data_IF_529159368643
#
_entry.id   IF_529159368643
#
_cell.length_a   1.000
_cell.length_b   1.000
_cell.length_c   1.000
_cell.angle_alpha   90.00
_cell.angle_beta   90.00
_cell.angle_gamma   90.00
#
_symmetry.space_group_name_H-M   'P 1'
#
loop_
_entity.id
_entity.type
_entity.pdbx_description
1 polymer ?
#
# COMPACT_ATOMS: atom_id res chain seq x y z
N UNK A 1 -5.05 -45.06 32.17
CA UNK A 1 -3.71 -44.29 31.64
C UNK A 1 -4.04 -43.22 31.41
N UNK A 2 -3.78 -42.32 32.32
CA UNK A 2 -3.96 -41.21 32.33
C UNK A 2 -3.16 -40.25 31.32
N UNK A 3 -3.68 -39.85 29.81
CA UNK A 3 -2.42 -39.41 28.73
C UNK A 3 -2.21 -38.07 29.76
N UNK A 4 -0.68 -37.96 29.99
CA UNK A 4 0.05 -37.12 30.92
C UNK A 4 0.44 -35.54 29.61
N UNK A 5 -0.59 -34.73 29.36
CA UNK A 5 -0.13 -33.28 28.73
C UNK A 5 1.02 -32.50 29.17
N UNK A 6 1.83 -32.88 28.27
CA UNK A 6 2.87 -32.22 28.54
C UNK A 6 3.06 -31.00 27.68
N UNK A 7 3.02 -29.74 28.01
CA UNK A 7 3.21 -28.11 27.65
C UNK A 7 4.18 -27.41 27.97
N UNK A 8 4.88 -27.04 26.87
CA UNK A 8 5.95 -26.42 26.49
C UNK A 8 5.73 -24.70 27.14
N UNK A 9 6.38 -24.08 27.79
CA UNK A 9 6.35 -22.69 27.97
C UNK A 9 7.93 -21.74 28.15
N UNK A 10 7.82 -20.67 28.62
CA UNK A 10 8.99 -20.25 28.44
C UNK A 10 8.73 -18.96 26.97
N UNK A 11 9.73 -17.95 27.35
CA UNK A 11 9.93 -17.11 25.93
C UNK A 11 10.09 -17.19 25.08
N UNK A 12 10.67 -18.55 24.34
CA UNK A 12 10.94 -19.10 22.93
C UNK A 12 9.64 -19.33 22.66
N UNK A 13 8.50 -19.93 23.71
CA UNK A 13 7.49 -20.68 22.91
C UNK A 13 5.88 -19.34 22.82
N UNK A 14 6.68 -18.66 23.78
CA UNK A 14 5.48 -17.28 23.29
C UNK A 14 6.09 -17.06 22.31
N UNK A 15 7.28 -16.31 21.80
CA UNK A 15 7.84 -16.25 20.51
C UNK A 15 6.90 -16.97 19.48
N UNK A 16 7.37 -17.84 19.48
CA UNK A 16 6.85 -19.40 18.51
C UNK A 16 5.09 -18.46 18.13
N UNK A 17 4.75 -18.89 19.45
CA UNK A 17 2.79 -18.79 19.34
C UNK A 17 2.67 -17.62 18.80
N UNK A 18 3.68 -16.32 19.41
CA UNK A 18 2.86 -14.76 18.17
C UNK A 18 3.49 -14.85 17.44
N UNK A 19 4.06 -15.50 16.87
CA UNK A 19 4.94 -15.67 15.40
C UNK A 19 3.70 -16.17 14.41
N UNK A 20 3.38 -17.19 14.84
CA UNK A 20 2.00 -18.12 14.43
C UNK A 20 1.11 -17.57 14.12
N UNK A 21 0.55 -17.60 15.20
CA UNK A 21 -0.92 -16.06 15.19
C UNK A 21 -0.65 -15.18 14.59
N UNK A 22 0.52 -14.20 14.51
CA UNK A 22 0.79 -12.89 13.10
C UNK A 22 0.42 -13.45 12.20
N UNK A 23 1.37 -14.79 11.68
CA UNK A 23 1.22 -15.40 10.27
C UNK A 23 -0.15 -15.82 9.70
N UNK A 24 -1.18 -16.15 10.59
CA UNK A 24 -2.34 -16.58 10.56
C UNK A 24 -3.53 -15.56 10.41
N UNK A 25 -3.11 -14.73 11.19
CA UNK A 25 -3.66 -13.20 10.85
C UNK A 25 -3.54 -12.72 9.79
N UNK A 26 -2.16 -12.86 9.39
CA UNK A 26 -1.93 -11.97 8.22
C UNK A 26 -2.54 -12.43 6.76
N UNK A 27 -2.57 -13.96 6.88
CA UNK A 27 -3.35 -15.14 5.84
C UNK A 27 -4.66 -14.78 5.92
N UNK A 28 -5.78 -14.51 6.81
CA UNK A 28 -6.96 -14.49 6.63
C UNK A 28 -7.24 -13.22 6.72
N UNK A 29 -6.48 -12.06 6.83
CA UNK A 29 -6.44 -10.31 6.99
C UNK A 29 -6.13 -10.21 5.00
N UNK A 30 -5.20 -11.32 4.45
CA UNK A 30 -5.20 -11.43 2.27
C UNK A 30 -6.08 -11.88 2.54
N UNK A 31 -6.88 -12.66 2.97
CA UNK A 31 -8.33 -13.42 1.92
C UNK A 31 -9.17 -12.76 1.99
N UNK A 32 -9.06 -11.55 3.23
CA UNK A 32 -10.04 -10.58 3.03
C UNK A 32 -9.91 -9.31 2.19
N UNK A 33 -8.56 -9.03 2.59
CA UNK A 33 -8.31 -7.47 1.29
C UNK A 33 -8.66 -7.68 0.26
N UNK A 34 -7.40 -8.96 -0.65
CA UNK A 34 -7.84 -9.16 -1.73
C UNK A 34 -9.25 -9.47 -2.74
N UNK A 35 -10.26 -9.78 -2.19
CA UNK A 35 -11.94 -9.30 -2.93
C UNK A 35 -12.16 -8.01 -2.67
N UNK A 36 -11.82 -7.72 -1.65
CA UNK A 36 -12.08 -6.12 -0.91
C UNK A 36 -11.73 -5.30 -2.05
N UNK A 37 -9.93 -5.10 -2.41
CA UNK A 37 -9.73 -4.44 -3.30
C UNK A 37 -9.99 -4.79 -5.15
N UNK A 38 -10.21 -6.10 -5.17
CA UNK A 38 -10.59 -5.84 -6.90
C UNK A 38 -11.98 -5.60 -6.80
N UNK A 39 -12.78 -5.77 -5.59
CA UNK A 39 -13.98 -5.26 -5.83
C UNK A 39 -14.22 -3.62 -5.63
N UNK A 40 -13.68 -3.28 -4.66
CA UNK A 40 -13.23 -1.66 -4.87
C UNK A 40 -13.15 -0.94 -6.52
N UNK A 41 -11.95 -1.85 -7.18
CA UNK A 41 -11.40 -1.57 -8.30
C UNK A 41 -12.57 -1.54 -9.40
N UNK A 42 -13.31 -2.90 -9.24
CA UNK A 42 -14.50 -2.72 -10.21
C UNK A 42 -15.42 -1.34 -10.03
N UNK A 43 -15.60 -1.31 -8.67
CA UNK A 43 -16.58 -0.01 -8.66
C UNK A 43 -16.24 1.33 -9.11
N UNK A 44 -14.68 1.18 -8.41
CA UNK A 44 -14.05 2.58 -9.44
C UNK A 44 -14.14 2.95 -10.86
N UNK A 45 -13.39 1.83 -11.30
CA UNK A 45 -13.38 1.93 -12.91
C UNK A 45 -14.57 1.26 -13.50
N UNK A 46 -15.34 1.16 -13.25
CA UNK A 46 -16.81 0.33 -13.60
C UNK A 46 -16.04 -0.47 -14.78
N UNK A 47 -15.04 -0.82 -15.47
CA UNK A 47 -14.64 -1.82 -16.42
C UNK A 47 -13.67 -2.55 -15.80
N UNK A 48 -13.36 -3.75 -16.56
CA UNK A 48 -12.73 -4.83 -16.61
C UNK A 48 -11.29 -4.83 -16.87
N UNK A 49 -11.39 -4.38 -17.66
CA UNK A 49 -10.04 -4.42 -18.01
C UNK A 49 -9.14 -3.05 -17.21
N UNK A 50 -9.11 -2.07 -16.95
CA UNK A 50 -8.89 -1.00 -16.27
C UNK A 50 -8.37 -1.77 -14.75
N UNK A 51 -9.12 -2.39 -14.58
CA UNK A 51 -9.22 -3.33 -12.98
C UNK A 51 -8.29 -4.51 -12.95
N UNK A 52 -7.89 -4.91 -14.15
CA UNK A 52 -7.04 -5.56 -14.65
C UNK A 52 -5.71 -5.41 -15.05
N UNK A 53 -5.90 -4.42 -15.66
CA UNK A 53 -4.33 -3.78 -15.63
C UNK A 53 -4.01 -3.36 -14.22
N UNK A 54 -4.79 -2.36 -13.39
CA UNK A 54 -4.40 -2.07 -12.10
C UNK A 54 -3.62 -3.31 -11.22
N UNK A 55 -4.23 -4.37 -11.40
CA UNK A 55 -4.37 -5.95 -9.97
C UNK A 55 -2.92 -5.91 -11.19
N UNK A 56 -2.81 -6.33 -12.24
CA UNK A 56 -1.46 -6.93 -12.50
C UNK A 56 -0.11 -5.85 -12.59
N UNK A 57 -0.49 -4.72 -12.39
CA UNK A 57 0.84 -4.02 -11.74
C UNK A 57 1.20 -3.66 -10.38
N UNK A 58 0.14 -4.54 -9.18
CA UNK A 58 0.06 -4.91 -8.11
C UNK A 58 0.78 -6.20 -8.10
N UNK A 59 0.38 -6.99 -8.32
CA UNK A 59 0.80 -8.48 -8.50
C UNK A 59 2.44 -8.24 -9.08
N UNK A 60 2.48 -7.93 -10.28
CA UNK A 60 4.00 -7.73 -10.72
C UNK A 60 4.68 -6.82 -9.71
N UNK A 61 4.70 -5.97 -9.05
CA UNK A 61 5.22 -5.44 -7.93
C UNK A 61 5.51 -6.31 -6.65
N UNK A 62 4.32 -7.09 -6.24
CA UNK A 62 4.62 -8.27 -5.71
C UNK A 62 5.54 -9.25 -5.77
N UNK A 63 4.93 -9.86 -7.01
CA UNK A 63 6.49 -10.77 -7.30
C UNK A 63 7.71 -10.41 -7.83
N UNK A 64 7.77 -9.28 -7.80
CA UNK A 64 9.40 -8.25 -8.36
C UNK A 64 9.82 -8.49 -7.13
N UNK A 65 9.18 -7.49 -5.67
CA UNK A 65 9.37 -7.66 -4.43
C UNK A 65 9.75 -8.96 -4.14
N UNK A 66 8.96 -9.89 -4.13
CA UNK A 66 9.68 -11.09 -3.72
C UNK A 66 10.60 -11.81 -3.80
N UNK A 67 10.70 -12.04 -5.38
CA UNK A 67 12.22 -12.21 -5.79
C UNK A 67 13.54 -11.49 -5.64
N UNK A 68 12.99 -10.06 -5.64
CA UNK A 68 14.57 -9.26 -4.86
C UNK A 68 14.41 -9.50 -3.28
N UNK A 69 13.27 -9.96 -2.56
CA UNK A 69 13.73 -10.14 -1.09
C UNK A 69 14.48 -11.45 -0.94
N UNK A 70 13.97 -12.97 -1.88
CA UNK A 70 14.69 -14.04 -2.12
C UNK A 70 15.75 -13.78 -2.40
N UNK A 71 16.33 -13.24 -3.83
CA UNK A 71 17.96 -12.62 -3.88
C UNK A 71 18.69 -11.71 -2.29
N UNK A 72 18.01 -10.96 -1.77
CA UNK A 72 18.71 -10.27 -0.54
C UNK A 72 19.04 -11.20 0.81
N UNK A 73 17.92 -12.12 0.71
CA UNK A 73 17.81 -13.46 1.75
C UNK A 73 19.06 -14.19 1.50
N UNK A 74 19.78 -14.36 0.22
CA UNK A 74 20.84 -14.84 0.04
C UNK A 74 22.24 -14.75 0.78
N UNK A 75 22.31 -13.36 1.14
CA UNK A 75 23.27 -12.79 1.78
C UNK A 75 22.63 -12.05 3.25
N UNK A 76 21.76 -11.86 3.97
CA UNK A 76 20.97 -11.39 5.25
C UNK A 76 19.87 -12.28 5.42
N UNK A 77 19.75 -12.68 6.44
CA UNK A 77 18.32 -13.14 7.34
C UNK A 77 16.81 -12.25 6.39
N UNK A 78 16.09 -12.40 6.04
CA UNK A 78 14.98 -11.90 5.99
C UNK A 78 13.47 -12.56 6.59
N UNK A 79 12.82 -11.40 7.47
CA UNK A 79 11.65 -11.67 8.16
C UNK A 79 10.48 -11.92 7.81
N UNK A 80 10.11 -13.18 7.68
CA UNK A 80 8.44 -13.70 7.29
C UNK A 80 7.44 -12.69 6.82
N UNK A 81 7.67 -11.86 8.37
CA UNK A 81 6.45 -10.21 8.28
C UNK A 81 6.93 -9.71 6.84
N UNK A 82 8.49 -9.52 6.31
CA UNK A 82 8.83 -8.58 5.42
C UNK A 82 7.78 -9.24 4.02
N UNK A 83 7.56 -10.47 3.86
CA UNK A 83 6.76 -10.92 2.60
C UNK A 83 5.46 -10.83 2.89
N UNK A 84 5.23 -10.59 3.72
CA UNK A 84 3.37 -9.50 3.54
C UNK A 84 3.18 -8.33 3.70
N UNK A 85 3.98 -7.65 4.44
CA UNK A 85 4.31 -6.55 4.37
C UNK A 85 4.72 -5.35 2.82
N UNK A 86 4.94 -7.09 1.77
CA UNK A 86 5.40 -6.82 0.47
C UNK A 86 4.19 -7.03 -0.17
N UNK A 87 3.67 -7.73 0.10
CA UNK A 87 1.99 -8.18 -0.48
C UNK A 87 1.07 -6.71 -0.61
N UNK A 88 0.93 -6.42 1.20
CA UNK A 88 -0.09 -5.09 0.94
C UNK A 88 0.71 -3.70 0.86
N UNK A 89 2.18 -3.64 0.54
CA UNK A 89 2.31 -2.42 0.09
C UNK A 89 2.00 -2.98 -1.15
N UNK A 90 2.31 -3.72 -1.92
CA UNK A 90 2.78 -3.87 -3.00
C UNK A 90 1.93 -4.07 -4.02
N UNK A 91 0.65 -4.40 -3.71
CA UNK A 91 -0.74 -4.18 -3.95
C UNK A 91 -1.54 -2.30 -3.59
N UNK A 92 -1.25 -2.38 -2.52
CA UNK A 92 -1.16 -0.78 -2.01
C UNK A 92 -0.91 0.10 -3.39
N UNK A 93 0.25 0.46 -3.49
CA UNK A 93 0.86 1.15 -3.74
C UNK A 93 1.13 0.99 -5.73
N UNK A 94 0.63 -0.38 -5.82
CA UNK A 94 0.63 -1.14 -7.37
C UNK A 94 -0.68 -0.06 -7.90
N UNK A 95 -1.72 -0.43 -7.00
CA UNK A 95 -3.11 0.08 -7.27
C UNK A 95 -3.28 1.88 -7.29
N UNK A 96 -2.73 2.63 -6.33
CA UNK A 96 -2.53 4.10 -5.99
C UNK A 96 -2.02 4.49 -7.55
N UNK A 97 -0.97 4.05 -7.71
CA UNK A 97 0.38 4.33 -8.73
C UNK A 97 -0.58 4.50 -10.24
N UNK A 98 -1.09 3.08 -10.15
CA UNK A 98 -1.88 2.98 -11.25
C UNK A 98 -3.35 3.47 -11.64
N UNK A 99 -3.94 3.89 -10.59
CA UNK A 99 -5.35 4.73 -10.84
C UNK A 99 -4.74 5.78 -11.13
N UNK A 100 -3.78 6.47 -10.16
CA UNK A 100 -3.41 8.17 -10.49
C UNK A 100 -2.76 8.14 -12.46
N UNK A 101 -2.26 6.89 -12.93
CA UNK A 101 -2.00 7.42 -14.10
C UNK A 101 -3.16 6.96 -14.83
N UNK A 102 -3.78 6.11 -14.43
CA UNK A 102 -5.13 5.56 -15.50
C UNK A 102 -5.68 6.82 -15.92
N UNK A 103 -6.42 7.99 -14.15
CA UNK A 103 -7.10 9.01 -14.54
C UNK A 103 -6.66 10.14 -15.33
N UNK A 104 -5.32 9.96 -15.53
CA UNK A 104 -4.58 11.31 -16.17
C UNK A 104 -4.55 10.98 -17.57
N UNK A 105 -4.62 9.52 -17.98
CA UNK A 105 -5.11 8.72 -19.24
C UNK A 105 -6.35 9.40 -19.77
N UNK A 106 -7.08 8.87 -18.96
CA UNK A 106 -8.84 9.27 -19.24
C UNK A 106 -9.06 10.65 -19.46
N UNK A 107 -8.52 11.90 -18.77
CA UNK A 107 -8.66 13.06 -18.98
C UNK A 107 -7.87 13.81 -20.28
N UNK A 108 -6.63 13.00 -20.74
CA UNK A 108 -6.33 13.35 -22.13
C UNK A 108 -6.82 12.82 -23.33
N UNK A 109 -7.29 11.65 -22.89
CA UNK A 109 -8.98 11.14 -23.65
C UNK A 109 -10.05 12.07 -24.01
N UNK A 110 -10.04 12.26 -22.95
CA UNK A 110 -11.29 13.54 -22.74
C UNK A 110 -10.98 14.70 -23.13
N UNK A 111 -10.21 15.01 -23.38
CA UNK A 111 -9.19 16.47 -23.86
C UNK A 111 -9.49 15.78 -25.70
N UNK A 112 -9.95 14.77 -25.89
CA UNK A 112 -9.92 14.46 -27.36
C UNK A 112 -8.35 14.40 -27.88
N UNK A 113 -7.58 13.60 -27.32
CA UNK A 113 -6.16 13.62 -27.63
C UNK A 113 -6.04 11.72 -28.53
N UNK A 114 -5.51 11.73 -29.67
CA UNK A 114 -5.00 10.27 -29.66
C UNK A 114 -4.71 9.05 -28.77
N UNK A 115 -5.10 8.16 -28.68
CA UNK A 115 -4.13 7.28 -27.85
C UNK A 115 -2.80 7.08 -27.53
N UNK A 116 -1.82 7.42 -28.94
CA UNK A 116 -0.66 7.14 -28.49
C UNK A 116 0.21 8.42 -27.68
N UNK A 117 -1.06 9.77 -28.39
CA UNK A 117 -0.05 11.09 -27.81
C UNK A 117 -0.91 10.97 -25.90
N UNK A 118 -1.85 10.51 -25.89
CA UNK A 118 -2.62 10.38 -24.22
C UNK A 118 -1.75 9.84 -23.71
N UNK A 119 -1.12 8.44 -24.22
CA UNK A 119 -0.27 8.04 -23.56
C UNK A 119 0.90 8.57 -22.95
N UNK A 120 1.47 9.08 -24.10
CA UNK A 120 2.53 9.73 -23.89
C UNK A 120 2.79 10.59 -22.87
N UNK A 121 1.66 11.33 -23.08
CA UNK A 121 1.44 12.64 -22.15
C UNK A 121 1.09 12.26 -20.54
N UNK A 122 0.18 11.42 -20.38
CA UNK A 122 0.03 10.92 -19.02
C UNK A 122 1.36 10.33 -18.68
N UNK A 123 1.97 10.02 -19.11
CA UNK A 123 3.38 8.85 -18.66
C UNK A 123 4.14 10.05 -18.12
N UNK A 124 4.24 11.31 -19.03
CA UNK A 124 5.51 12.44 -18.73
C UNK A 124 5.07 12.80 -17.09
N UNK A 125 3.40 13.41 -17.06
CA UNK A 125 3.24 14.36 -16.29
C UNK A 125 3.08 12.78 -15.06
N UNK A 126 2.33 12.27 -14.67
CA UNK A 126 1.96 11.33 -14.00
C UNK A 126 3.05 10.51 -13.59
N UNK A 127 3.41 9.94 -14.35
CA UNK A 127 4.88 8.99 -14.27
C UNK A 127 6.05 9.73 -13.44
N UNK A 128 6.58 11.40 -14.02
CA UNK A 128 7.05 11.98 -12.98
C UNK A 128 6.75 11.99 -11.52
N UNK A 129 5.14 12.22 -11.50
CA UNK A 129 4.72 12.39 -9.89
C UNK A 129 4.43 10.85 -8.81
N UNK A 130 4.63 9.82 -9.65
CA UNK A 130 4.60 8.58 -9.18
C UNK A 130 6.10 8.47 -8.52
N UNK A 131 6.94 8.74 -9.62
CA UNK A 131 8.50 8.92 -9.11
C UNK A 131 8.61 9.33 -8.40
N UNK A 132 8.75 10.42 -8.35
CA UNK A 132 8.92 11.40 -6.71
C UNK A 132 7.88 11.05 -5.92
N UNK A 133 6.72 10.48 -5.78
CA UNK A 133 6.22 9.94 -4.36
C UNK A 133 6.77 8.47 -4.57
N UNK A 134 7.04 7.60 -5.26
CA UNK A 134 8.21 6.65 -4.73
C UNK A 134 9.11 6.96 -4.13
N UNK A 135 10.38 7.98 -4.34
CA UNK A 135 11.31 8.19 -3.97
C UNK A 135 11.26 8.64 -2.57
N UNK A 136 10.18 9.67 -2.17
CA UNK A 136 9.62 10.23 -0.78
C UNK A 136 9.32 8.64 0.19
N UNK A 137 8.65 8.11 -0.59
CA UNK A 137 8.24 7.23 0.63
C UNK A 137 9.17 6.08 0.30
N UNK A 138 10.11 5.83 -0.51
CA UNK A 138 11.47 4.61 -0.30
C UNK A 138 12.83 5.53 0.43
N UNK A 139 12.98 7.13 0.65
CA UNK A 139 13.72 7.58 1.70
C UNK A 139 12.78 7.79 2.88
N UNK A 140 11.45 7.40 3.31
CA UNK A 140 11.15 7.17 4.15
C UNK A 140 10.70 5.89 5.14
N UNK A 141 10.54 5.19 4.71
CA UNK A 141 11.21 3.23 4.51
C UNK A 141 12.61 2.89 4.96
N UNK A 142 13.49 3.56 4.14
CA UNK A 142 15.05 3.72 4.37
C UNK A 142 15.77 4.26 5.96
N UNK A 143 14.85 5.43 6.50
CA UNK A 143 14.98 5.32 7.76
C UNK A 143 15.12 4.29 9.06
N UNK A 144 14.11 3.31 8.47
CA UNK A 144 14.24 2.43 9.80
C UNK A 144 15.54 1.63 9.39
N UNK A 145 16.46 1.78 8.68
CA UNK A 145 17.72 1.14 8.53
C UNK A 145 18.42 1.46 9.58
N UNK A 146 18.42 2.82 10.45
CA UNK A 146 19.41 3.11 11.49
C UNK A 146 18.49 2.54 12.65
N UNK A 147 17.61 1.92 12.52
CA UNK A 147 17.80 1.35 13.99
C UNK A 147 18.33 -0.18 14.01
N UNK A 148 18.66 -0.65 15.34
CA UNK A 148 19.63 -2.16 14.65
C UNK A 148 18.79 -2.85 15.19
N UNK A 149 17.38 -2.95 14.56
CA UNK A 149 16.59 -4.41 14.86
C UNK A 149 16.30 -4.78 13.54
N UNK A 150 16.61 -6.24 13.59
CA UNK A 150 16.45 -7.17 11.84
C UNK A 150 14.99 -6.73 11.56
N UNK A 151 14.11 -6.73 12.29
CA UNK A 151 13.10 -6.73 11.71
C UNK A 151 12.67 -5.47 10.94
N UNK A 152 13.09 -4.72 11.56
CA UNK A 152 13.12 -2.92 10.99
C UNK A 152 14.14 -3.16 9.88
N UNK A 153 15.42 -3.16 9.82
CA UNK A 153 15.95 -3.84 8.42
C UNK A 153 14.75 -4.63 7.82
N UNK A 154 14.80 -5.55 7.43
CA UNK A 154 13.74 -6.29 6.79
C UNK A 154 12.90 -5.63 6.15
N UNK A 155 11.86 -4.99 7.03
CA UNK A 155 10.86 -4.05 6.01
C UNK A 155 11.21 -2.64 5.46
N UNK A 156 12.65 -2.45 6.01
CA UNK A 156 13.40 -1.38 5.12
C UNK A 156 13.54 -2.23 3.56
N UNK A 157 14.04 -3.13 3.49
CA UNK A 157 14.77 -3.81 1.98
C UNK A 157 13.07 -3.85 1.18
N UNK A 158 12.12 -4.94 1.58
CA UNK A 158 11.04 -4.82 1.65
C UNK A 158 9.89 -3.65 0.73
N UNK A 159 9.85 -2.98 2.07
CA UNK A 159 9.40 -1.24 1.18
C UNK A 159 10.21 -0.44 -0.08
N UNK A 160 11.46 -0.69 0.17
CA UNK A 160 12.55 -0.08 -1.12
C UNK A 160 11.95 -0.76 -2.36
N UNK A 161 12.09 -1.77 -2.36
CA UNK A 161 11.95 -2.69 -3.56
C UNK A 161 10.07 -2.96 -3.83
N UNK A 162 9.39 -3.26 -3.06
CA UNK A 162 7.82 -3.01 -3.46
C UNK A 162 7.63 -1.27 -3.81
N UNK A 163 8.68 -0.15 -3.36
CA UNK A 163 8.16 1.35 -4.24
C UNK A 163 8.95 1.57 -5.43
N UNK A 164 10.32 0.41 -5.88
CA UNK A 164 11.26 0.21 -7.27
C UNK A 164 10.08 -0.42 -7.98
N UNK A 165 9.76 -1.51 -7.60
CA UNK A 165 8.85 -2.41 -8.53
C UNK A 165 7.32 -1.83 -9.21
N UNK A 166 6.90 -1.24 -7.85
CA UNK A 166 5.42 -0.80 -8.38
C UNK A 166 5.71 1.10 -9.22
N UNK A 167 6.77 1.49 -8.76
CA UNK A 167 6.98 3.00 -9.52
C UNK A 167 7.74 2.26 -11.29
N UNK A 168 8.20 1.21 -11.35
CA UNK A 168 8.28 0.27 -12.68
C UNK A 168 7.08 0.03 -13.33
N UNK A 169 6.46 -0.90 -12.33
CA UNK A 169 5.18 -1.22 -13.16
C UNK A 169 4.38 -0.27 -13.67
N UNK A 170 4.32 0.76 -13.23
CA UNK A 170 3.17 1.97 -13.21
C UNK A 170 4.20 3.07 -14.27
N UNK A 171 5.15 2.99 -14.73
CA UNK A 171 5.64 3.83 -15.96
C UNK A 171 6.23 3.03 -16.74
N UNK A 172 6.51 1.68 -16.69
CA UNK A 172 6.84 0.58 -18.05
C UNK A 172 5.38 0.34 -18.85
N UNK A 173 5.58 -0.68 -17.05
CA UNK A 173 4.23 -2.20 -18.16
C UNK A 173 2.99 -1.30 -18.29
N UNK A 174 2.57 -0.14 -17.46
CA UNK A 174 1.01 0.39 -17.61
C UNK A 174 0.45 1.03 -18.93
N UNK A 175 1.99 1.97 -19.38
CA UNK A 175 1.70 2.98 -20.20
C UNK A 175 2.21 1.76 -21.63
N UNK A 176 3.17 0.68 -21.53
CA UNK A 176 2.41 0.22 -22.44
C UNK A 176 1.75 -0.98 -22.72
N UNK A 177 0.86 -1.58 -21.69
CA UNK A 177 -0.79 -2.28 -21.79
C UNK A 177 -1.35 -1.10 -22.47
N UNK A 178 -1.30 0.35 -21.73
CA UNK A 178 -2.38 1.39 -22.40
C UNK A 178 -1.99 1.19 -23.56
N UNK A 179 -0.60 1.57 -24.18
CA UNK A 179 -1.05 1.76 -26.03
C UNK A 179 -1.48 0.46 -26.52
N UNK A 180 -1.56 -0.69 -26.44
CA UNK A 180 -2.70 -1.47 -26.64
C UNK A 180 -3.49 -1.86 -26.22
N UNK A 181 -4.06 -1.64 -25.24
CA UNK A 181 -5.49 -1.56 -24.85
C UNK A 181 -6.39 -0.72 -23.78
N UNK A 182 -5.94 0.50 -24.61
CA UNK A 182 -5.99 1.86 -23.94
C UNK A 182 -7.73 2.33 -24.66
N UNK A 183 -8.34 2.01 -25.79
CA UNK A 183 -9.48 2.02 -25.97
C UNK A 183 -10.47 1.21 -25.46
N UNK A 184 -10.09 -0.10 -24.54
CA UNK A 184 -10.68 -0.46 -23.42
C UNK A 184 -11.07 -0.07 -21.88
N UNK A 185 -10.35 0.93 -21.64
CA UNK A 185 -9.96 1.37 -20.63
C UNK A 185 -11.09 3.11 -20.93
N UNK A 186 -11.50 3.25 -21.57
CA UNK A 186 -11.87 4.45 -21.85
C UNK A 186 -13.20 4.71 -21.87
N UNK A 187 -13.25 5.56 -20.79
CA UNK A 187 -14.64 5.98 -20.10
C UNK A 187 -14.15 7.59 -20.07
N UNK A 188 -15.08 8.55 -20.43
CA UNK A 188 -14.75 9.82 -19.90
C UNK A 188 -14.59 10.39 -18.45
N UNK A 189 -14.03 10.84 -18.06
CA UNK A 189 -14.53 11.36 -16.32
C UNK A 189 -14.78 12.05 -16.08
N UNK A 190 -16.51 11.92 -15.86
CA UNK A 190 -17.16 12.85 -15.39
C UNK A 190 -16.39 14.05 -14.98
N UNK A 191 -16.72 15.09 -15.71
CA UNK A 191 -16.03 16.53 -15.31
C UNK A 191 -17.03 17.08 -14.11
N UNK A 192 -16.71 16.66 -12.70
CA UNK A 192 -17.58 16.97 -11.98
C UNK A 192 -17.23 18.11 -11.48
N UNK A 193 -17.49 19.34 -11.73
CA UNK A 193 -16.92 20.88 -11.39
C UNK A 193 -17.78 21.03 -9.70
N UNK A 194 -18.93 20.74 -9.40
CA UNK A 194 -19.54 21.27 -8.61
C UNK A 194 -20.21 20.31 -7.64
N UNK A 195 -18.95 19.06 -7.35
CA UNK A 195 -19.31 18.39 -6.16
C UNK A 195 -19.26 18.41 -4.93
N UNK A 196 -19.33 17.71 -3.93
CA UNK A 196 -19.45 17.54 -2.48
C UNK A 196 -18.00 18.21 -2.06
N UNK A 197 -16.93 18.00 -3.03
CA UNK A 197 -15.37 18.07 -2.66
C UNK A 197 -15.62 19.37 -3.05
N UNK A 198 -16.10 20.16 -3.58
CA UNK A 198 -15.54 21.48 -4.34
C UNK A 198 -16.51 22.24 -3.03
N UNK A 199 -17.49 22.45 -3.01
CA UNK A 199 -17.98 22.20 -1.38
C UNK A 199 -16.95 22.86 -0.35
N UNK A 200 -17.04 21.56 0.14
CA UNK A 200 -16.29 21.34 1.10
C UNK A 200 -14.64 21.64 0.98
N UNK A 201 -14.25 21.95 0.07
CA UNK A 201 -13.06 22.64 0.02
C UNK A 201 -13.66 24.24 0.02
N UNK A 202 -14.03 24.76 -0.63
CA UNK A 202 -14.91 26.31 -0.74
C UNK A 202 -14.89 26.83 0.89
N UNK A 203 -15.74 25.88 1.38
CA UNK A 203 -15.78 26.00 2.90
C UNK A 203 -14.67 25.95 4.02
N UNK A 204 -13.62 25.12 3.86
CA UNK A 204 -12.66 25.11 4.29
C UNK A 204 -12.07 26.37 4.46
N UNK A 205 -11.76 26.78 2.75
CA UNK A 205 -10.98 27.88 2.41
C UNK A 205 -11.76 29.67 2.93
N UNK A 206 -12.67 29.19 3.10
CA UNK A 206 -13.68 30.51 3.67
C UNK A 206 -13.00 31.08 5.13
N UNK A 207 -12.83 29.88 5.83
CA UNK A 207 -12.65 30.15 7.38
C UNK A 207 -10.93 29.22 7.72
N UNK A 208 -9.92 29.54 7.38
CA UNK A 208 -8.96 28.52 7.39
C UNK A 208 -8.39 28.18 8.56
N UNK A 209 -8.63 29.72 9.60
CA UNK A 209 -7.65 29.16 10.30
C UNK A 209 -9.04 28.16 11.37
N UNK A 210 -10.31 28.43 11.49
CA UNK A 210 -11.22 27.91 12.06
C UNK A 210 -11.20 26.40 11.59
N UNK A 211 -10.80 26.25 10.37
CA UNK A 211 -11.15 25.09 9.93
C UNK A 211 -9.81 24.07 10.01
N UNK A 212 -8.77 25.11 10.23
CA UNK A 212 -7.41 24.30 10.95
C UNK A 212 -7.26 23.94 12.34
N UNK A 213 -7.75 24.98 13.23
CA UNK A 213 -8.03 24.53 14.44
C UNK A 213 -8.61 23.72 14.88
N UNK A 214 -9.63 23.16 14.17
CA UNK A 214 -11.00 22.48 14.78
C UNK A 214 -10.39 21.18 14.07
N UNK A 215 -9.64 20.74 12.81
CA UNK A 215 -9.03 20.03 12.95
C UNK A 215 -7.44 19.45 13.86
N UNK A 216 -6.69 20.20 13.79
CA UNK A 216 -5.53 20.30 14.95
C UNK A 216 -6.24 19.97 16.40
N UNK A 217 -7.51 20.48 16.68
CA UNK A 217 -8.31 20.18 18.12
C UNK A 217 -8.38 18.38 18.22
N UNK A 218 -9.26 17.88 17.09
CA UNK A 218 -9.39 16.52 16.87
C UNK A 218 -8.13 15.79 16.56
N UNK A 219 -6.86 16.20 16.36
CA UNK A 219 -5.90 15.28 15.94
C UNK A 219 -5.25 15.36 17.38
N UNK A 220 -5.49 16.68 18.04
CA UNK A 220 -4.60 16.36 19.37
C UNK A 220 -5.71 15.79 20.23
N UNK A 221 -7.00 15.65 20.46
CA UNK A 221 -7.49 14.72 21.18
C UNK A 221 -7.47 13.00 20.86
N UNK A 222 -7.63 12.82 19.61
CA UNK A 222 -7.17 11.53 19.08
C UNK A 222 -5.54 11.17 19.45
N UNK A 223 -4.57 12.35 20.14
CA UNK A 223 -3.06 11.94 20.30
C UNK A 223 -3.09 11.83 21.60
N UNK A 224 -3.82 12.45 22.56
CA UNK A 224 -3.89 12.31 24.01
C UNK A 224 -4.02 10.90 24.92
N UNK A 225 -4.25 9.55 23.90
CA UNK A 225 -3.67 8.49 24.80
C UNK A 225 -2.62 8.43 24.74
N UNK A 226 -1.61 9.15 23.96
CA UNK A 226 -0.16 9.10 23.65
C UNK A 226 0.59 9.69 25.06
N UNK A 227 0.48 10.46 25.61
CA UNK A 227 0.32 11.25 26.70
C UNK A 227 0.58 9.81 27.99
N UNK A 228 -0.01 8.84 27.84
CA UNK A 228 -0.22 7.77 28.70
C UNK A 228 0.78 6.47 28.61
N UNK A 229 1.48 6.40 27.39
CA UNK A 229 1.89 5.05 26.92
C UNK A 229 3.13 4.89 27.59
N UNK A 230 3.15 3.67 28.35
CA UNK A 230 4.30 2.76 29.43
C UNK A 230 4.23 2.00 28.22
N UNK A 231 6.05 2.25 28.15
CA UNK A 231 6.75 1.41 27.24
C UNK A 231 7.26 -0.12 28.20
N UNK A 232 7.26 -1.39 27.72
CA UNK A 232 7.49 -2.59 28.34
C UNK A 232 7.84 -3.69 27.36
N UNK A 233 8.37 -4.78 27.68
CA UNK A 233 9.08 -5.70 26.59
C UNK A 233 7.67 -6.32 26.80
N UNK A 234 7.47 -7.43 25.82
CA UNK A 234 6.30 -8.31 25.53
C UNK A 234 6.26 -9.36 26.92
N UNK A 235 5.14 -9.30 27.28
CA UNK A 235 5.01 -10.05 28.33
C UNK A 235 3.76 -11.11 28.18
N UNK A 236 3.48 -12.08 29.47
CA UNK A 236 2.68 -13.24 28.88
C UNK A 236 1.23 -12.68 28.58
N UNK A 237 1.22 -10.84 29.08
CA UNK A 237 -0.35 -10.63 28.53
C UNK A 237 -0.60 -9.67 27.38
N UNK A 238 0.48 -10.28 26.52
CA UNK A 238 0.37 -10.41 24.65
C UNK A 238 -0.61 -11.37 24.30
N UNK A 239 -0.74 -12.14 24.76
CA UNK A 239 -1.01 -13.85 24.84
C UNK A 239 -2.86 -14.00 24.80
N UNK A 240 -3.90 -14.03 24.06
CA UNK A 240 -5.21 -14.35 23.59
C UNK A 240 -5.62 -14.94 25.61
N UNK A 241 -6.53 -14.38 26.39
CA UNK A 241 -6.99 -15.11 27.52
C UNK A 241 -7.39 -16.80 26.98
N UNK A 242 -6.78 -17.84 27.46
CA UNK A 242 -7.10 -18.94 27.39
C UNK A 242 -5.99 -19.99 26.81
N UNK A 243 -4.91 -19.46 26.32
CA UNK A 243 -3.58 -20.52 26.12
C UNK A 243 -2.66 -21.04 27.48
#
# INVERSE_FOLDING_TARGET
TDELTVQVGGQEEISRQVGEQARTDFLRAELFALPAVLLLLVLVYRRTTAALLTVAVGLLSVIGTLAGLRAIAQFTEVSAFAANLALVLGLGLGVDYSLFVISRYREERAAGRPQPDAVVRATAVAGRTVVFSGVTVAVSLSALLVFPFFFLSSFAYAGVLVVVTAVAGAVVFLPAALARWGHRVERPAARTTSGFWHRTALAAMRRPLLAGAGVLTVLLFAASPLLGLRFGLPAERTLPEGT
#
